data_IF_153890136672
#
_entry.id   IF_153890136672
#
_cell.length_a   1.000
_cell.length_b   1.000
_cell.length_c   1.000
_cell.angle_alpha   90.00
_cell.angle_beta   90.00
_cell.angle_gamma   90.00
#
_symmetry.space_group_name_H-M   'P 1'
#
loop_
_entity.id
_entity.type
_entity.pdbx_description
1 polymer ?
#
# COMPACT_ATOMS: atom_id res chain seq x y z
N UNK A 1 -10.38 8.39 -13.39
CA UNK A 1 -10.34 7.42 -12.62
C UNK A 1 -8.95 6.32 -12.93
N UNK A 2 -8.46 5.25 -11.59
CA UNK A 2 -7.33 5.20 -12.36
C UNK A 2 -7.78 3.40 -11.54
N UNK A 3 -7.24 2.66 -12.61
CA UNK A 3 -7.17 1.19 -12.80
C UNK A 3 -6.31 0.61 -11.90
N UNK A 4 -6.31 -0.38 -11.52
CA UNK A 4 -5.58 -1.54 -10.33
C UNK A 4 -4.72 -1.73 -11.01
N UNK A 5 -4.64 -2.39 -12.64
CA UNK A 5 -4.13 -2.91 -14.23
C UNK A 5 -2.90 -2.12 -14.14
N UNK A 6 -3.36 -0.86 -13.93
CA UNK A 6 -2.28 0.74 -14.99
C UNK A 6 -1.03 1.00 -13.91
N UNK A 7 -1.34 0.10 -12.61
CA UNK A 7 -0.17 0.54 -11.29
C UNK A 7 0.72 -0.27 -11.62
N UNK A 8 2.36 0.04 -10.90
CA UNK A 8 3.51 -1.58 -10.75
C UNK A 8 3.08 -2.35 -9.79
N UNK A 9 3.32 -2.95 -10.19
CA UNK A 9 2.73 -4.31 -9.10
C UNK A 9 1.45 -4.62 -8.62
N UNK A 10 0.31 -4.59 -9.37
CA UNK A 10 -0.93 -4.37 -8.50
C UNK A 10 -1.90 -5.91 -8.17
N UNK A 11 -0.86 -6.75 -8.51
CA UNK A 11 -1.23 -8.21 -8.12
C UNK A 11 -0.13 -8.16 -6.79
N UNK A 12 0.90 -7.85 -6.10
CA UNK A 12 1.66 -7.92 -5.25
C UNK A 12 1.31 -6.71 -4.31
N UNK A 13 0.77 -5.57 -4.69
CA UNK A 13 0.65 -4.26 -3.31
C UNK A 13 -0.94 -4.38 -3.43
N UNK A 14 -1.91 -4.29 -4.18
CA UNK A 14 -3.28 -4.74 -4.37
C UNK A 14 -3.83 -5.94 -3.34
N UNK A 15 -3.23 -6.56 -4.37
CA UNK A 15 -3.35 -7.91 -2.77
C UNK A 15 -3.56 -7.78 -1.83
N UNK A 16 -2.09 -7.20 -2.13
CA UNK A 16 -1.39 -7.60 -0.26
C UNK A 16 -2.53 -6.18 1.04
N UNK A 17 -2.91 -5.28 0.01
CA UNK A 17 -3.41 -4.75 0.90
C UNK A 17 -5.01 -5.01 1.20
N UNK A 18 -5.81 -5.74 0.53
CA UNK A 18 -7.01 -6.48 0.60
C UNK A 18 -7.05 -7.43 1.80
N UNK A 19 -5.92 -8.40 1.81
CA UNK A 19 -5.60 -9.44 2.64
C UNK A 19 -5.63 -8.37 4.07
N UNK A 20 -4.39 -7.86 4.15
CA UNK A 20 -4.29 -6.92 5.75
C UNK A 20 -5.78 -6.17 6.05
N UNK A 21 -6.27 -5.83 5.26
CA UNK A 21 -7.80 -5.07 5.60
C UNK A 21 -8.36 -6.25 6.05
N UNK A 22 -8.83 -7.63 5.37
CA UNK A 22 -9.17 -8.43 5.76
C UNK A 22 -9.12 -9.15 6.91
N UNK A 23 -7.47 -9.39 7.25
CA UNK A 23 -6.96 -9.79 8.43
C UNK A 23 -6.80 -8.63 10.00
N UNK A 24 -7.06 -7.35 9.91
CA UNK A 24 -6.67 -6.36 11.00
C UNK A 24 -7.91 -5.21 10.59
N UNK A 25 -8.85 -5.60 9.77
CA UNK A 25 -10.24 -4.45 9.82
C UNK A 25 -9.67 -3.33 9.31
N UNK A 26 -10.13 -2.25 9.89
CA UNK A 26 -9.80 -1.12 9.35
C UNK A 26 -8.21 -0.46 9.39
N UNK A 27 -8.05 -0.26 8.15
CA UNK A 27 -6.19 0.37 8.54
C UNK A 27 -6.50 1.73 7.71
N UNK A 28 -5.67 2.94 8.04
CA UNK A 28 -5.23 4.05 7.20
C UNK A 28 -4.00 3.92 6.43
N UNK A 29 -4.05 4.48 5.16
CA UNK A 29 -2.95 4.66 4.29
C UNK A 29 -1.36 4.66 4.90
N UNK A 30 -0.96 5.40 6.24
CA UNK A 30 0.46 5.33 6.87
C UNK A 30 0.46 4.20 7.38
N UNK A 31 -0.36 3.04 7.83
CA UNK A 31 -0.66 2.09 8.84
C UNK A 31 0.07 0.71 7.44
N UNK A 32 -0.95 1.34 6.35
CA UNK A 32 -0.40 0.18 5.05
C UNK A 32 0.59 0.28 4.74
N UNK A 33 1.49 1.38 4.35
CA UNK A 33 2.63 1.73 3.99
C UNK A 33 3.50 1.48 4.58
N UNK A 34 3.50 1.20 6.25
CA UNK A 34 4.24 0.87 6.93
C UNK A 34 4.38 -0.75 6.90
N UNK A 35 3.35 -1.38 6.53
CA UNK A 35 3.35 -2.75 6.89
C UNK A 35 3.91 -3.31 5.51
N UNK A 36 3.38 -3.13 4.39
CA UNK A 36 3.65 -3.11 2.77
C UNK A 36 5.34 -3.12 2.67
N UNK A 37 6.14 -2.04 3.33
CA UNK A 37 7.75 -1.24 2.76
C UNK A 37 6.94 -0.39 1.44
N UNK A 38 5.68 0.48 1.67
CA UNK A 38 5.47 1.25 0.16
C UNK A 38 5.15 2.46 0.73
N UNK A 39 5.88 3.72 -0.15
CA UNK A 39 5.18 5.00 0.43
C UNK A 39 3.80 5.31 -0.13
N UNK A 40 3.26 6.14 1.16
CA UNK A 40 2.07 6.98 1.26
C UNK A 40 1.44 6.98 -0.15
N UNK A 41 1.79 8.09 -0.66
CA UNK A 41 1.46 8.32 -1.93
C UNK A 41 1.34 7.28 -2.93
N UNK A 42 2.21 6.16 -2.94
CA UNK A 42 1.67 4.78 -3.87
C UNK A 42 0.87 3.87 -3.45
N UNK A 43 0.49 3.87 -1.92
CA UNK A 43 -0.87 3.67 -1.52
C UNK A 43 -2.10 3.95 -1.65
N UNK A 44 -1.73 5.37 -1.81
CA UNK A 44 -3.22 6.12 -2.06
C UNK A 44 -3.35 5.80 -3.33
N UNK A 45 -2.82 5.47 -4.47
CA UNK A 45 -2.88 5.45 -5.76
C UNK A 45 -3.82 4.43 -5.83
N UNK A 46 -3.07 2.98 -5.14
CA UNK A 46 -3.66 1.82 -4.87
C UNK A 46 -5.36 1.81 -4.29
N UNK A 47 -5.21 2.55 -3.32
CA UNK A 47 -6.37 2.56 -2.88
C UNK A 47 -7.39 3.27 -3.06
N UNK A 48 -7.17 4.11 -3.87
CA UNK A 48 -8.21 4.84 -5.25
C UNK A 48 -8.64 4.16 -5.88
N UNK A 49 -7.81 3.20 -6.61
CA UNK A 49 -8.14 2.46 -7.78
C UNK A 49 -9.28 1.15 -7.09
N UNK A 50 -8.48 0.20 -5.88
CA UNK A 50 -9.57 -0.57 -5.19
C UNK A 50 -11.01 -0.31 -4.77
N UNK A 51 -10.72 0.80 -4.26
CA UNK A 51 -12.13 2.15 -3.80
C UNK A 51 -12.99 2.11 -5.53
N UNK A 52 -12.15 2.68 -6.42
CA UNK A 52 -12.96 2.51 -7.54
C UNK A 52 -13.84 1.47 -8.27
N UNK A 53 -12.38 0.55 -8.12
CA UNK A 53 -13.25 -1.29 -8.78
C UNK A 53 -13.72 -1.83 -7.41
N UNK A 54 -14.32 -1.67 -6.52
CA UNK A 54 -15.19 -2.11 -5.55
C UNK A 54 -14.37 -3.12 -4.05
N UNK A 55 -13.36 -3.29 -4.60
CA UNK A 55 -12.40 -3.93 -3.13
C UNK A 55 -12.19 -3.61 -2.24
N UNK A 56 -12.43 -1.88 -1.58
CA UNK A 56 -12.25 -1.46 -0.59
C UNK A 56 -13.05 -0.28 -0.50
N UNK A 57 -13.58 0.02 0.51
CA UNK A 57 -14.21 1.25 0.65
C UNK A 57 -13.43 1.70 2.16
N UNK A 58 -14.13 3.39 2.12
CA UNK A 58 -14.21 4.24 3.40
C UNK A 58 -14.98 4.10 4.40
N UNK A 59 -14.16 3.54 5.14
CA UNK A 59 -15.56 2.62 6.65
C UNK A 59 -15.60 3.83 7.40
N UNK A 60 -14.45 4.57 7.76
CA UNK A 60 -14.30 5.66 9.26
C UNK A 60 -13.33 6.92 8.41
N UNK A 61 -13.42 7.85 9.03
CA UNK A 61 -12.68 8.63 9.28
C UNK A 61 -12.50 9.77 10.89
N UNK A 62 -11.05 9.76 10.95
CA UNK A 62 -10.43 10.15 12.09
C UNK A 62 -10.02 11.72 12.05
N UNK A 63 -10.82 12.78 12.17
CA UNK A 63 -10.59 14.20 12.19
C UNK A 63 -9.58 14.40 13.53
N UNK A 64 -8.27 15.00 12.98
CA UNK A 64 -7.33 16.09 14.23
C UNK A 64 -7.56 17.18 13.71
N UNK A 65 -7.01 17.86 15.26
CA UNK A 65 -5.93 19.60 14.71
C UNK A 65 -5.26 19.41 16.14
N UNK A 66 -4.18 19.44 15.45
CA UNK A 66 -2.83 19.72 16.01
C UNK A 66 -2.55 21.45 15.84
N UNK A 67 -2.04 21.99 17.06
CA UNK A 67 -1.80 23.22 17.22
C UNK A 67 -0.01 23.01 17.11
N UNK A 68 0.24 23.91 16.05
CA UNK A 68 1.69 24.35 15.44
C UNK A 68 1.63 25.56 15.88
N UNK A 69 2.65 26.04 17.09
CA UNK A 69 3.44 26.94 17.63
C UNK A 69 4.08 28.40 16.65
N UNK A 70 4.22 27.66 15.28
CA UNK A 70 4.42 28.95 14.55
C UNK A 70 3.23 29.26 13.17
N UNK A 71 2.40 28.15 13.06
CA UNK A 71 1.57 28.51 12.24
C UNK A 71 0.24 28.19 12.35
N UNK A 72 -0.61 28.36 13.08
CA UNK A 72 -1.85 28.20 13.39
C UNK A 72 -2.70 26.68 13.38
N UNK A 73 -3.65 26.31 13.24
CA UNK A 73 -4.16 25.62 13.82
C UNK A 73 -4.08 24.06 12.38
N UNK A 74 -3.67 22.87 12.55
CA UNK A 74 -3.07 22.20 11.22
C UNK A 74 -5.06 21.36 11.65
N UNK A 75 -5.68 21.46 10.70
CA UNK A 75 -7.08 20.36 10.91
C UNK A 75 -6.88 19.65 9.43
N UNK A 76 -6.76 18.28 10.07
CA UNK A 76 -7.22 16.92 8.76
C UNK A 76 -7.54 16.12 9.31
N UNK A 77 -8.02 15.42 7.67
CA UNK A 77 -8.66 13.82 7.73
C UNK A 77 -7.88 13.09 7.64
N UNK A 78 -7.73 11.80 8.71
CA UNK A 78 -7.47 10.44 8.40
C UNK A 78 -8.51 9.50 7.68
N UNK A 79 -8.36 8.90 6.85
CA UNK A 79 -9.26 7.92 5.91
C UNK A 79 -9.13 6.48 6.79
N UNK A 80 -10.07 5.53 7.31
CA UNK A 80 -9.96 4.49 7.32
C UNK A 80 -10.48 3.34 6.54
N UNK A 81 -9.63 2.46 6.02
CA UNK A 81 -10.43 2.07 4.29
C UNK A 81 -10.99 0.07 5.48
N UNK A 82 -11.64 -0.32 4.84
CA UNK A 82 -12.14 -1.68 4.94
C UNK A 82 -11.83 -2.27 3.82
N UNK A 83 -12.19 -3.41 3.61
CA UNK A 83 -12.56 -4.75 2.70
C UNK A 83 -13.72 -4.65 2.62
N UNK A 84 -13.83 -4.63 0.91
CA UNK A 84 -15.66 -5.06 0.56
C UNK A 84 -15.41 -6.80 0.62
N UNK A 85 -16.46 -7.40 0.11
CA UNK A 85 -16.70 -9.25 0.14
C UNK A 85 -16.67 -9.15 -1.34
N UNK A 86 -15.69 -8.44 -1.89
CA UNK A 86 -15.63 -8.66 -3.38
C UNK A 86 -14.62 -9.83 -3.19
N UNK A 87 -13.98 -10.93 -3.92
CA UNK A 87 -13.10 -11.49 -3.97
C UNK A 87 -11.93 -11.09 -4.33
N UNK A 88 -10.40 -11.36 -3.74
CA UNK A 88 -9.12 -11.04 -3.83
C UNK A 88 -9.15 -10.94 -5.44
N UNK A 89 -8.44 -9.42 -5.69
CA UNK A 89 -8.18 -9.58 -7.00
C UNK A 89 -6.94 -10.69 -7.40
N UNK A 90 -7.29 -11.40 -8.82
CA UNK A 90 -6.76 -11.93 -9.23
C UNK A 90 -5.12 -11.77 -9.60
N UNK A 91 -4.46 -12.68 -9.21
CA UNK A 91 -2.82 -12.65 -9.22
C UNK A 91 -2.76 -12.91 -10.81
N UNK A 92 -2.34 -12.46 -11.91
CA UNK A 92 -2.50 -12.14 -13.43
C UNK A 92 -0.98 -12.76 -14.00
N UNK A 93 -0.12 -12.71 -12.67
CA UNK A 93 1.34 -12.63 -13.18
C UNK A 93 1.64 -14.38 -12.92
N UNK A 94 1.68 -15.15 -13.89
CA UNK A 94 2.80 -16.54 -13.45
C UNK A 94 4.29 -16.03 -12.99
N UNK A 95 4.44 -16.62 -12.18
CA UNK A 95 5.55 -15.91 -11.15
C UNK A 95 6.97 -16.95 -11.02
N UNK A 96 7.83 -16.92 -12.09
CA UNK A 96 9.00 -17.08 -12.14
C UNK A 96 9.44 -16.85 -10.37
N UNK A 97 9.68 -17.90 -9.71
CA UNK A 97 10.21 -17.58 -8.71
C UNK A 97 11.56 -17.82 -8.82
N UNK A 98 11.92 -16.28 -8.12
CA UNK A 98 13.47 -16.45 -7.57
C UNK A 98 14.45 -17.20 -7.02
N UNK A 99 15.24 -17.84 -7.87
CA UNK A 99 15.76 -18.63 -7.54
C UNK A 99 16.64 -18.32 -6.48
N UNK A 100 17.21 -19.03 -5.35
CA UNK A 100 17.65 -18.59 -4.29
C UNK A 100 19.14 -17.77 -4.47
N UNK A 101 19.75 -18.26 -6.00
CA UNK A 101 20.94 -18.13 -6.40
C UNK A 101 20.01 -16.63 -7.12
N UNK A 102 19.88 -16.37 -8.13
CA UNK A 102 19.26 -14.91 -7.93
C UNK A 102 19.13 -14.22 -7.17
N UNK A 103 18.29 -14.69 -6.02
CA UNK A 103 18.01 -13.73 -4.89
C UNK A 103 19.76 -13.58 -4.11
N UNK A 104 20.35 -14.09 -4.13
CA UNK A 104 21.74 -14.06 -3.23
C UNK A 104 22.61 -13.00 -4.62
N UNK A 105 22.50 -13.55 -5.62
CA UNK A 105 23.18 -11.91 -6.74
C UNK A 105 21.97 -10.68 -6.67
N UNK A 106 20.97 -10.71 -6.62
CA UNK A 106 20.85 -9.33 -6.24
C UNK A 106 21.11 -8.88 -4.79
N UNK A 107 20.82 -9.34 -4.09
CA UNK A 107 21.16 -8.72 -2.13
C UNK A 107 22.69 -8.56 -2.30
N UNK A 108 23.76 -10.12 -2.90
CA UNK A 108 24.85 -9.06 -2.60
C UNK A 108 25.50 -8.09 -3.94
N UNK A 109 24.90 -7.65 -4.60
CA UNK A 109 24.85 -6.62 -5.96
C UNK A 109 24.38 -5.02 -5.02
N UNK A 110 23.72 -5.08 -4.02
CA UNK A 110 22.33 -3.92 -3.33
C UNK A 110 23.94 -3.33 -2.25
N UNK A 111 24.70 -5.01 -1.46
CA UNK A 111 25.07 -4.59 -0.69
C UNK A 111 26.58 -3.71 -1.22
N UNK A 112 27.73 -4.60 -2.32
CA UNK A 112 28.28 -3.61 -2.80
C UNK A 112 27.90 -2.60 -3.31
N UNK A 113 26.82 -1.94 -3.70
CA UNK A 113 26.38 -0.89 -3.90
C UNK A 113 26.41 0.04 -3.02
N UNK A 114 25.90 -0.29 -2.09
CA UNK A 114 25.70 0.40 -0.68
C UNK A 114 27.37 0.61 -0.21
N UNK A 115 28.05 0.04 -0.41
CA UNK A 115 29.84 0.11 -0.04
C UNK A 115 30.97 1.33 -0.68
N UNK A 116 29.85 1.88 -1.76
CA UNK A 116 30.84 2.60 -2.85
C UNK A 116 30.14 3.89 -2.45
N UNK A 117 29.77 4.20 -1.37
CA UNK A 117 29.28 5.66 -1.03
C UNK A 117 29.87 6.10 0.42
#
# INVERSE_FOLDING_TARGET
MISLRNLSNPDLVGHRICELLEQQGMLTQASLGLQIGVPRGTISKYLTALTDEGYTYIANSISYAKSSGARGIRRGVILLYARTKKPLPMITGDRDEVTPAELHQIMCGIVQRGKQL
#
